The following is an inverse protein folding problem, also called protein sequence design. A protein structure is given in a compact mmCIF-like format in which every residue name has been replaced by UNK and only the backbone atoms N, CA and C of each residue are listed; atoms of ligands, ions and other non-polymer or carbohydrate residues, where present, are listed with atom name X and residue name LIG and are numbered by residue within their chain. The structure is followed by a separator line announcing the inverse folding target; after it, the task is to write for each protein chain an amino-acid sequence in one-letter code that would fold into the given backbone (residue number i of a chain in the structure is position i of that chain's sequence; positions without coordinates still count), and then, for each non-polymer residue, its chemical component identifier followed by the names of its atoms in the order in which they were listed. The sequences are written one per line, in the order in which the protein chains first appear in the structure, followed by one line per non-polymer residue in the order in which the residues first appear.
data_IF_296759826926
#
_entry.id   IF_296759826926
#
_cell.length_a   1.000
_cell.length_b   1.000
_cell.length_c   1.000
_cell.angle_alpha   90.00
_cell.angle_beta   90.00
_cell.angle_gamma   90.00
#
_symmetry.space_group_name_H-M   'P 1'
#
loop_
_entity.id
_entity.type
_entity.pdbx_description
1 polymer ?
#
# COMPACT_ATOMS: atom_id res chain seq x y z
N UNK A 1 8.69 10.22 18.59
CA UNK A 1 8.97 9.01 17.45
C UNK A 1 8.35 8.66 16.26
N UNK A 2 8.78 8.64 15.17
CA UNK A 2 8.35 8.83 13.88
C UNK A 2 7.51 7.27 13.55
N UNK A 3 7.07 6.80 12.94
CA UNK A 3 6.35 5.50 12.46
C UNK A 3 7.16 5.00 10.95
N UNK A 4 7.41 4.12 10.79
CA UNK A 4 8.13 3.58 9.33
C UNK A 4 6.16 3.27 9.12
N UNK A 5 6.60 3.53 7.43
CA UNK A 5 5.50 3.06 6.91
C UNK A 5 5.99 2.36 5.37
N UNK A 6 5.20 1.16 5.45
CA UNK A 6 5.85 0.07 4.13
C UNK A 6 4.26 0.25 3.51
N UNK A 7 5.02 0.82 1.99
CA UNK A 7 3.68 1.30 0.83
C UNK A 7 4.04 -0.15 0.02
N UNK A 8 3.01 -1.12 -0.40
CA UNK A 8 3.02 -2.36 -1.21
C UNK A 8 2.10 -2.55 -2.12
N UNK A 9 2.09 -2.26 -3.25
CA UNK A 9 1.14 -1.99 -4.42
C UNK A 9 1.33 -3.48 -4.98
N UNK A 10 1.80 -4.94 -4.59
CA UNK A 10 1.76 -5.70 -5.34
C UNK A 10 2.65 -6.37 -6.30
N UNK A 11 2.26 -7.57 -6.75
CA UNK A 11 3.14 -7.73 -8.36
C UNK A 11 2.70 -7.98 -9.74
N UNK A 12 1.13 -7.35 -9.33
CA UNK A 12 0.13 -8.07 -10.94
C UNK A 12 0.70 -6.54 -11.69
N UNK A 13 0.58 -7.23 -13.03
CA UNK A 13 0.77 -6.16 -13.88
C UNK A 13 0.24 -4.92 -14.20
N UNK A 14 -0.60 -4.40 -13.30
CA UNK A 14 -0.98 -3.55 -13.45
C UNK A 14 -0.84 -1.86 -12.53
N UNK A 15 -0.93 -0.45 -12.61
CA UNK A 15 -0.19 0.22 -12.46
C UNK A 15 -1.02 1.04 -11.17
N UNK A 16 -0.40 1.60 -9.98
CA UNK A 16 -1.86 2.03 -9.16
C UNK A 16 -1.07 3.59 -8.48
N UNK A 17 -0.46 4.56 -9.68
CA UNK A 17 -0.10 5.58 -9.52
C UNK A 17 -0.87 6.83 -8.68
N UNK A 18 -2.30 6.20 -8.93
CA UNK A 18 -3.35 7.28 -7.99
C UNK A 18 -2.97 7.18 -6.72
N UNK A 19 -2.70 5.83 -5.99
CA UNK A 19 -2.30 5.59 -5.04
C UNK A 19 -0.91 6.97 -4.55
N UNK A 20 0.27 6.22 -5.16
CA UNK A 20 1.29 6.82 -5.03
C UNK A 20 1.09 8.17 -5.06
N UNK A 21 0.28 8.73 -6.18
CA UNK A 21 0.49 10.27 -5.65
C UNK A 21 -0.50 10.93 -5.10
N UNK A 22 -1.32 10.22 -4.48
CA UNK A 22 -2.17 10.78 -3.39
C UNK A 22 -1.39 10.80 -2.11
N UNK A 23 -0.68 9.77 -2.02
CA UNK A 23 0.75 9.94 -0.71
C UNK A 23 1.73 10.65 -0.78
N UNK A 24 2.55 11.11 -1.82
CA UNK A 24 3.39 11.78 -2.31
C UNK A 24 2.93 13.15 -2.25
N UNK A 25 1.81 13.56 -2.22
CA UNK A 25 0.67 14.58 -2.01
C UNK A 25 0.92 14.90 -0.63
N UNK A 26 0.79 14.20 0.62
CA UNK A 26 0.61 14.18 1.70
C UNK A 26 1.89 14.98 2.12
N UNK A 27 3.15 14.32 1.84
CA UNK A 27 4.51 14.50 1.91
C UNK A 27 4.78 15.96 1.63
N UNK A 28 4.36 16.52 0.38
CA UNK A 28 4.36 17.93 0.71
C UNK A 28 4.12 18.88 1.24
N UNK A 29 3.06 18.45 1.63
CA UNK A 29 2.69 19.84 2.55
C UNK A 29 2.66 18.92 3.76
N UNK A 30 3.20 18.36 4.45
CA UNK A 30 3.83 18.16 5.68
C UNK A 30 5.09 17.54 6.30
N UNK A 31 6.02 18.47 6.16
CA UNK A 31 7.27 18.53 6.78
C UNK A 31 7.88 16.69 7.92
N UNK A 32 6.76 17.08 8.26
CA UNK A 32 7.17 16.10 9.63
C UNK A 32 6.33 14.43 9.93
N UNK A 33 5.93 14.16 8.70
CA UNK A 33 5.42 12.97 7.79
C UNK A 33 6.36 11.62 8.33
N UNK A 34 5.69 10.72 8.67
CA UNK A 34 6.98 9.60 8.55
C UNK A 34 7.56 9.03 7.92
N UNK A 35 8.95 7.88 8.21
CA UNK A 35 8.99 7.71 7.16
C UNK A 35 8.91 6.67 6.18
N UNK A 36 8.98 6.42 4.85
CA UNK A 36 8.22 5.67 4.06
C UNK A 36 9.33 5.15 2.97
N UNK A 37 8.35 3.75 2.48
CA UNK A 37 9.34 2.96 1.88
C UNK A 37 8.49 2.61 0.64
N UNK A 38 8.58 1.87 -0.19
CA UNK A 38 7.42 1.50 -1.04
C UNK A 38 8.01 0.75 -2.60
N UNK A 39 7.19 -0.14 -2.35
CA UNK A 39 7.27 -1.46 -3.68
C UNK A 39 6.11 -1.07 -5.03
N UNK A 40 6.62 -0.49 -5.71
CA UNK A 40 5.58 0.00 -6.44
C UNK A 40 5.50 -0.56 -7.76
N UNK A 41 5.66 -1.99 -8.22
CA UNK A 41 5.62 -2.85 -8.95
C UNK A 41 5.71 -2.61 -10.59
N UNK A 42 4.81 -2.57 -11.01
CA UNK A 42 4.44 -1.36 -12.71
C UNK A 42 4.05 -0.55 -12.58
N UNK A 43 3.81 -0.17 -11.23
CA UNK A 43 3.79 1.82 -11.62
C UNK A 43 4.25 2.54 -11.94
N UNK A 44 4.34 3.66 -12.95
CA UNK A 44 5.21 4.70 -13.65
C UNK A 44 5.30 5.85 -12.48
N UNK A 45 4.51 6.19 -11.57
CA UNK A 45 4.67 7.15 -11.04
C UNK A 45 5.56 6.89 -10.30
N UNK A 46 6.79 8.38 -10.15
CA UNK A 46 8.24 7.98 -9.55
C UNK A 46 7.86 9.48 -8.39
N UNK A 47 7.57 8.30 -6.83
CA UNK A 47 7.67 9.14 -6.02
C UNK A 47 8.88 9.96 -5.59
N UNK A 48 8.23 11.27 -4.99
CA UNK A 48 9.57 12.71 -4.93
C UNK A 48 10.26 12.51 -3.01
N UNK A 49 9.22 12.11 -2.56
CA UNK A 49 9.45 12.37 -1.00
C UNK A 49 9.12 11.14 -0.16
N UNK A 50 9.74 9.85 -0.49
CA UNK A 50 10.29 8.51 -0.28
C UNK A 50 10.71 7.83 -1.11
N UNK A 51 11.55 6.50 -0.71
CA UNK A 51 12.49 6.11 -1.38
C UNK A 51 11.28 4.52 -1.74
N UNK A 52 11.82 3.99 -2.87
CA UNK A 52 11.13 3.00 -3.51
C UNK A 52 12.07 2.15 -4.18
N UNK A 53 11.32 0.35 -4.70
CA UNK A 53 11.74 -0.42 -5.39
C UNK A 53 11.16 -0.47 -6.22
N UNK A 54 11.21 -0.80 -7.91
CA UNK A 54 9.96 -1.75 -8.13
C UNK A 54 9.55 -2.68 -7.80
N UNK A 55 10.33 -4.11 -7.07
CA UNK A 55 10.06 -5.06 -6.84
C UNK A 55 11.08 -5.36 -5.85
N UNK A 56 10.80 -6.05 -4.77
CA UNK A 56 11.60 -6.70 -3.46
C UNK A 56 11.47 -8.10 -3.70
N UNK A 57 12.55 -9.03 -3.58
CA UNK A 57 12.42 -10.30 -3.36
C UNK A 57 11.59 -10.51 -1.84
N UNK A 58 11.81 -11.91 -1.59
CA UNK A 58 11.18 -12.39 -0.13
C UNK A 58 11.75 -12.32 0.60
N UNK A 59 12.81 -11.91 0.79
CA UNK A 59 13.84 -11.60 1.66
C UNK A 59 14.04 -10.15 2.11
N UNK A 60 13.62 -9.09 1.06
CA UNK A 60 13.70 -7.77 1.27
C UNK A 60 12.38 -7.03 1.33
N UNK A 61 11.17 -7.84 0.99
CA UNK A 61 9.99 -7.56 1.82
C UNK A 61 9.86 -8.37 2.79
N UNK A 62 10.26 -9.16 3.39
CA UNK A 62 10.23 -9.70 4.79
C UNK A 62 11.19 -8.15 5.69
N UNK A 63 12.14 -7.99 5.55
CA UNK A 63 12.45 -7.24 5.96
C UNK A 63 11.68 -5.46 6.25
N UNK A 64 11.74 -4.95 5.11
CA UNK A 64 10.98 -3.89 5.09
C UNK A 64 8.89 -3.73 6.11
N UNK A 65 8.39 -5.40 5.54
CA UNK A 65 7.48 -5.28 6.25
C UNK A 65 7.60 -5.34 8.26
N UNK A 66 8.81 -6.04 8.42
CA UNK A 66 8.97 -5.92 9.68
C UNK A 66 9.68 -5.00 10.50
N UNK A 67 10.35 -4.37 10.00
CA UNK A 67 10.60 -2.73 9.91
C UNK A 67 9.14 -2.01 9.83
N UNK A 68 8.25 -2.22 9.66
CA UNK A 68 7.23 -1.19 9.40
C UNK A 68 6.28 -1.12 10.50
N UNK A 69 5.70 0.09 11.24
CA UNK A 69 4.74 0.14 11.92
C UNK A 69 3.38 -0.02 11.16
N UNK A 70 3.01 0.72 10.28
CA UNK A 70 1.92 0.72 9.16
C UNK A 70 2.37 -0.08 8.06
N UNK A 71 1.30 -0.38 7.34
CA UNK A 71 1.41 -1.01 5.82
C UNK A 71 0.30 -0.15 5.46
N UNK A 72 0.66 0.51 4.20
CA UNK A 72 -0.38 0.89 2.99
C UNK A 72 -0.01 -0.04 1.77
N UNK A 73 -1.67 -0.67 1.73
CA UNK A 73 -1.73 -1.73 0.28
C UNK A 73 -2.73 -1.91 -0.57
N UNK A 74 -2.56 -2.57 -1.44
CA UNK A 74 -3.71 -2.61 -2.26
C UNK A 74 -4.63 -3.43 -1.85
N UNK A 75 -5.98 -3.53 -2.10
CA UNK A 75 -6.55 -4.88 -1.93
C UNK A 75 -6.20 -6.29 -2.32
N UNK A 76 -4.96 -6.82 -2.07
CA UNK A 76 -4.89 -8.34 -2.48
C UNK A 76 -4.47 -8.89 -1.29
N UNK A 77 -5.44 -9.76 -0.96
CA UNK A 77 -5.50 -10.95 -0.06
C UNK A 77 -3.95 -11.31 0.62
N UNK A 78 -3.16 -11.40 0.06
CA UNK A 78 -1.86 -12.02 0.69
C UNK A 78 -1.06 -11.03 1.02
N UNK A 79 -1.08 -9.68 0.90
CA UNK A 79 -0.68 -8.83 1.82
C UNK A 79 -1.30 -8.29 2.82
N UNK A 80 -2.50 -8.17 3.04
CA UNK A 80 -3.24 -8.09 3.67
C UNK A 80 -3.16 -8.76 5.11
N UNK A 81 -3.35 -10.41 4.82
CA UNK A 81 -3.39 -11.21 5.93
C UNK A 81 -1.93 -11.19 6.43
N UNK A 82 -0.67 -11.28 5.17
CA UNK A 82 0.39 -11.05 5.69
C UNK A 82 0.58 -9.84 6.67
N UNK A 83 0.53 -8.94 6.45
CA UNK A 83 0.94 -7.58 7.85
C UNK A 83 -0.15 -7.81 8.71
N UNK A 84 -1.47 -8.45 8.83
CA UNK A 84 -1.91 -8.58 10.00
C UNK A 84 -2.10 -9.75 10.93
N UNK A 85 -1.18 -11.28 10.21
CA UNK A 85 -0.06 -12.08 11.24
C UNK A 85 0.52 -11.44 11.87
N UNK A 86 1.42 -10.25 11.27
CA UNK A 86 2.47 -9.75 11.87
C UNK A 86 2.10 -8.46 13.02
N UNK A 87 1.18 -8.38 13.02
CA UNK A 87 0.43 -6.91 14.09
C UNK A 87 0.51 -5.84 13.57
N UNK A 88 0.54 -5.71 12.56
CA UNK A 88 0.51 -4.30 12.03
C UNK A 88 -0.32 -3.94 11.50
N UNK A 89 -0.70 -2.74 11.09
CA UNK A 89 -1.76 -1.56 11.35
C UNK A 89 -2.05 -1.70 9.60
N UNK A 90 -3.13 -2.16 9.04
CA UNK A 90 -2.91 -2.15 7.39
C UNK A 90 -4.14 -0.89 7.19
N UNK A 91 -3.36 0.04 6.01
CA UNK A 91 -4.69 0.56 5.29
C UNK A 91 -4.53 -0.24 3.97
N UNK A 92 -5.74 -0.07 3.98
CA UNK A 92 -5.86 -0.78 2.49
C UNK A 92 -6.72 0.02 1.28
N UNK A 93 -6.53 0.02 0.24
CA UNK A 93 -6.91 1.09 -0.65
C UNK A 93 -7.32 0.26 -2.36
N UNK A 94 -8.57 -0.06 -2.41
CA UNK A 94 -8.78 -0.87 -3.59
C UNK A 94 -8.45 -0.39 -5.15
N UNK A 95 -7.68 -1.26 -5.59
CA UNK A 95 -7.49 -1.14 -7.31
C UNK A 95 -9.09 -0.80 -7.86
N UNK A 96 -9.14 0.00 -8.62
CA UNK A 96 -10.16 -0.18 -9.70
C UNK A 96 -9.75 -0.25 -11.10
N UNK A 97 -10.75 -0.91 -11.58
CA UNK A 97 -11.37 -1.25 -13.35
C UNK A 97 -11.05 -0.10 -14.18
N UNK A 98 -11.88 1.31 -13.33
CA UNK A 98 -11.79 2.21 -13.82
C UNK A 98 -10.83 3.27 -14.44
N UNK A 99 -9.99 2.61 -13.64
CA UNK A 99 -8.48 3.41 -13.46
C UNK A 99 -7.69 3.02 -14.02
N UNK A 100 -7.44 1.71 -14.39
CA UNK A 100 -6.45 0.89 -15.50
C UNK A 100 -5.99 0.15 -13.91
N UNK A 101 -6.15 0.02 -13.29
CA UNK A 101 -5.56 -0.63 -12.24
C UNK A 101 -5.95 -2.25 -11.47
N UNK A 102 -6.99 -2.77 -12.14
CA UNK A 102 -7.23 -4.41 -11.87
C UNK A 102 -7.85 -4.42 -13.24
N UNK A 103 -8.69 -5.69 -13.38
CA UNK A 103 -9.27 -6.13 -14.19
C UNK A 103 -10.70 -6.01 -14.33
N UNK A 104 -11.26 -6.22 -13.07
CA UNK A 104 -12.37 -5.36 -11.78
C UNK A 104 -12.21 -5.21 -11.09
N UNK A 105 -13.12 -4.66 -9.93
CA UNK A 105 -13.78 -4.22 -8.82
C UNK A 105 -13.32 -5.16 -7.64
N UNK A 106 -12.66 -6.34 -7.78
CA UNK A 106 -13.12 -7.40 -7.05
C UNK A 106 -12.43 -7.16 -5.97
N UNK A 107 -11.45 -6.37 -5.60
CA UNK A 107 -10.53 -5.47 -4.40
C UNK A 107 -11.26 -4.96 -3.15
N UNK A 108 -12.24 -4.14 -4.40
CA UNK A 108 -13.49 -3.23 -3.19
C UNK A 108 -13.96 -4.29 -2.28
N UNK A 109 -14.70 -5.49 -3.04
CA UNK A 109 -15.44 -6.41 -2.36
C UNK A 109 -14.66 -7.10 -0.87
N UNK A 110 -13.02 -7.27 -1.33
CA UNK A 110 -12.58 -8.12 -0.25
C UNK A 110 -12.15 -6.70 0.94
N UNK A 111 -11.72 -5.69 0.52
CA UNK A 111 -11.43 -4.70 1.51
C UNK A 111 -12.75 -4.50 2.64
N UNK A 112 -13.57 -4.68 1.81
CA UNK A 112 -15.07 -4.49 2.42
C UNK A 112 -15.29 -5.60 3.81
N UNK A 113 -14.85 -6.94 3.21
CA UNK A 113 -14.97 -8.08 4.04
C UNK A 113 -13.82 -8.21 5.15
N UNK A 114 -13.14 -7.49 4.82
CA UNK A 114 -11.94 -7.32 6.35
C UNK A 114 -12.46 -5.68 7.13
N UNK A 115 -12.90 -5.23 6.30
CA UNK A 115 -13.70 -3.82 7.26
C UNK A 115 -14.41 -4.38 8.43
N UNK A 116 -15.52 -5.15 7.92
CA UNK A 116 -16.55 -6.18 8.49
C UNK A 116 -16.10 -6.75 9.84
N UNK A 117 -14.93 -7.05 9.74
CA UNK A 117 -14.14 -7.64 10.67
C UNK A 117 -13.69 -6.79 11.79
N UNK A 118 -13.47 -5.55 11.35
CA UNK A 118 -12.55 -4.38 11.82
C UNK A 118 -11.14 -4.76 12.02
N UNK A 119 -10.86 -5.54 10.51
CA UNK A 119 -9.10 -6.12 10.87
C UNK A 119 -8.03 -4.54 10.09
N UNK A 120 -8.91 -4.16 9.06
CA UNK A 120 -7.98 -2.97 8.37
C UNK A 120 -8.92 -1.54 8.54
N UNK A 121 -7.90 -0.50 8.37
CA UNK A 121 -8.62 0.93 7.89
C UNK A 121 -8.82 1.13 6.06
N UNK A 122 -9.97 0.71 5.79
CA UNK A 122 -10.31 1.09 4.70
C UNK A 122 -10.04 2.84 4.08
N UNK A 123 -9.94 2.45 2.76
CA UNK A 123 -9.03 3.61 2.09
C UNK A 123 -9.65 3.92 0.80
N UNK A 124 -11.45 4.06 0.30
CA UNK A 124 -11.98 3.71 -0.53
C UNK A 124 -11.99 5.21 -1.90
N UNK A 125 -11.62 5.96 -0.88
CA UNK A 125 -11.92 7.47 -2.00
C UNK A 125 -9.66 7.83 -1.73
N UNK A 126 -9.32 8.15 -3.00
CA UNK A 126 -8.13 8.90 -2.72
C UNK A 126 -7.86 9.76 -3.61
#
# INVERSE_FOLDING_TARGET
MKKNIFITLGSQKFQFNRLLEAIDALYENNENMEKAFAQIGYSTYIPKHFKYKNFLDRDEFMVEMSKADIIITHGGTGAIIGALKKGKKVIAVPRLAKYGEHVDDHQLQLIKQFDDLNLICPCTDV
#
